data_IF_838928313142
#
_entry.id   IF_838928313142
#
_cell.length_a   1.000
_cell.length_b   1.000
_cell.length_c   1.000
_cell.angle_alpha   90.00
_cell.angle_beta   90.00
_cell.angle_gamma   90.00
#
_symmetry.space_group_name_H-M   'P 1'
#
loop_
_entity.id
_entity.type
_entity.pdbx_description
1 polymer ?
#
# COMPACT_ATOMS: atom_id res chain seq x y z
N UNK A 1 -4.35 -9.34 -5.08
CA UNK A 1 -5.96 -9.75 -4.54
C UNK A 1 -6.31 -10.33 -4.19
N UNK A 2 -7.39 -9.99 -3.22
CA UNK A 2 -8.44 -11.07 -2.78
C UNK A 2 -9.74 -10.87 -2.87
N UNK A 3 -10.15 -12.10 -2.79
CA UNK A 3 -12.11 -12.09 -2.62
C UNK A 3 -12.34 -12.37 -1.28
N UNK A 4 -13.07 -11.26 -0.87
CA UNK A 4 -13.88 -10.87 0.87
C UNK A 4 -14.94 -11.21 0.79
N UNK A 5 -15.34 -12.07 2.26
CA UNK A 5 -16.58 -11.80 2.18
C UNK A 5 -17.37 -13.35 1.42
N UNK A 6 -19.30 -13.67 1.68
CA UNK A 6 -19.83 -14.06 0.87
C UNK A 6 -20.07 -13.65 -0.38
N UNK A 7 -20.16 -12.52 -0.45
CA UNK A 7 -20.34 -11.58 -1.33
C UNK A 7 -19.15 -12.12 -2.86
N UNK A 8 -17.80 -12.45 -2.87
CA UNK A 8 -16.71 -12.68 -3.05
C UNK A 8 -16.43 -11.32 -3.50
N UNK A 9 -16.32 -10.23 -3.05
CA UNK A 9 -15.91 -9.07 -3.10
C UNK A 9 -14.45 -9.48 -3.59
N UNK A 10 -13.95 -8.36 -4.85
CA UNK A 10 -13.04 -8.28 -5.26
C UNK A 10 -11.77 -7.23 -4.50
N UNK A 11 -10.90 -7.49 -3.64
CA UNK A 11 -10.20 -6.38 -2.91
C UNK A 11 -8.57 -6.41 -3.74
N UNK A 12 -8.71 -5.10 -4.56
CA UNK A 12 -7.05 -4.89 -4.98
C UNK A 12 -5.97 -4.38 -3.75
N UNK A 13 -4.59 -4.06 -4.01
CA UNK A 13 -3.78 -3.69 -3.79
C UNK A 13 -2.65 -3.02 -4.46
N UNK A 14 -1.92 -2.49 -3.70
CA UNK A 14 -0.51 -1.74 -5.00
C UNK A 14 0.49 -2.65 -5.60
N UNK A 15 0.25 -3.87 -4.98
CA UNK A 15 0.81 -5.04 -5.70
C UNK A 15 0.17 -4.97 -7.37
N UNK A 16 -0.79 -5.58 -6.93
CA UNK A 16 -1.89 -5.97 -8.32
C UNK A 16 -1.33 -4.25 -9.41
N UNK A 17 -1.36 -2.63 -8.83
CA UNK A 17 -1.74 -1.80 -9.16
C UNK A 17 0.23 -1.73 -10.00
N UNK A 18 1.42 -2.13 -9.47
CA UNK A 18 1.90 -2.45 -10.25
C UNK A 18 1.94 -4.03 -11.64
N UNK A 19 1.39 -4.96 -11.31
CA UNK A 19 1.40 -6.06 -11.85
C UNK A 19 0.56 -5.05 -13.62
N UNK A 20 -0.68 -4.72 -13.07
CA UNK A 20 -1.29 -4.14 -14.62
C UNK A 20 -0.71 -3.03 -14.96
N UNK A 21 0.23 -2.49 -14.13
CA UNK A 21 0.94 -1.57 -15.36
C UNK A 21 2.32 -1.66 -15.43
N UNK A 22 2.80 -3.03 -15.48
CA UNK A 22 3.54 -3.74 -15.90
C UNK A 22 3.21 -4.71 -17.26
N UNK A 23 2.31 -5.04 -16.88
CA UNK A 23 1.14 -6.07 -17.91
C UNK A 23 -0.04 -6.42 -17.55
N UNK A 24 -1.23 -6.01 -18.13
CA UNK A 24 -2.27 -6.02 -17.61
C UNK A 24 -2.95 -7.54 -17.90
N UNK A 25 -2.53 -8.40 -18.98
CA UNK A 25 -2.99 -9.99 -18.85
C UNK A 25 -2.21 -10.73 -17.86
N UNK A 26 -1.31 -9.94 -17.06
CA UNK A 26 -0.68 -11.00 -15.99
C UNK A 26 -1.55 -10.54 -14.79
N UNK A 27 -2.36 -9.08 -14.70
CA UNK A 27 -3.50 -8.96 -13.40
C UNK A 27 -4.61 -9.92 -13.76
N UNK A 28 -5.25 -10.17 -15.19
CA UNK A 28 -6.19 -10.64 -15.47
C UNK A 28 -5.38 -12.32 -15.23
N UNK A 29 -5.06 -12.51 -15.67
CA UNK A 29 -4.46 -14.08 -15.00
C UNK A 29 -4.54 -14.58 -13.50
N UNK A 30 -3.92 -13.79 -12.76
CA UNK A 30 -4.00 -13.52 -11.36
C UNK A 30 -5.49 -13.67 -10.75
N UNK A 31 -6.40 -12.56 -11.51
CA UNK A 31 -7.84 -12.92 -11.44
C UNK A 31 -7.93 -14.86 -11.50
N UNK A 32 -8.22 -14.85 -13.15
CA UNK A 32 -8.86 -16.26 -13.22
C UNK A 32 -7.91 -17.15 -12.48
N UNK A 33 -7.19 -17.28 -11.93
CA UNK A 33 -6.84 -18.26 -10.44
C UNK A 33 -7.44 -17.97 -9.47
N UNK A 34 -7.50 -17.03 -8.76
CA UNK A 34 -8.27 -16.40 -7.71
C UNK A 34 -9.39 -17.15 -7.88
N UNK A 35 -10.04 -16.85 -9.18
CA UNK A 35 -11.50 -17.27 -9.72
C UNK A 35 -11.79 -19.16 -9.50
N UNK A 36 -10.44 -19.43 -9.69
CA UNK A 36 -10.19 -21.33 -9.59
C UNK A 36 -10.53 -22.00 -11.17
N UNK A 37 -10.23 -20.37 -12.60
CA UNK A 37 -10.78 -20.57 -13.78
C UNK A 37 -9.17 -21.08 -14.57
N UNK A 38 -8.71 -20.66 -13.60
CA UNK A 38 -6.63 -21.23 -14.14
C UNK A 38 -6.47 -21.92 -12.90
N UNK A 39 -5.19 -22.83 -13.11
CA UNK A 39 -4.20 -23.22 -12.18
C UNK A 39 -3.41 -22.67 -12.20
N UNK A 40 -2.45 -22.40 -10.51
CA UNK A 40 -1.26 -21.72 -10.23
C UNK A 40 -0.61 -22.22 -10.56
N UNK A 41 0.25 -21.33 -10.86
CA UNK A 41 1.70 -21.88 -11.50
C UNK A 41 3.04 -21.90 -10.34
N UNK A 42 3.32 -22.80 -9.99
CA UNK A 42 3.84 -22.85 -8.75
C UNK A 42 5.53 -22.54 -9.25
N UNK A 43 6.18 -20.71 -8.83
CA UNK A 43 7.80 -20.14 -8.69
C UNK A 43 8.44 -21.31 -7.85
N UNK A 44 9.03 -21.60 -8.67
CA UNK A 44 10.49 -22.52 -7.96
C UNK A 44 10.58 -21.19 -6.85
N UNK A 45 11.05 -21.95 -5.58
CA UNK A 45 12.12 -20.62 -4.28
C UNK A 45 12.92 -20.05 -5.36
N UNK A 46 13.18 -19.12 -5.06
CA UNK A 46 14.55 -17.69 -5.28
C UNK A 46 15.33 -17.30 -4.18
N UNK A 47 16.05 -17.90 -3.68
CA UNK A 47 16.97 -17.79 -2.25
C UNK A 47 17.13 -16.56 -2.34
N UNK A 48 17.48 -15.86 -3.70
CA UNK A 48 17.92 -14.43 -4.12
C UNK A 48 16.99 -13.40 -3.31
N UNK A 49 15.40 -13.37 -3.60
CA UNK A 49 14.32 -12.71 -3.64
C UNK A 49 14.16 -12.99 -2.18
N UNK A 50 14.22 -14.05 -0.98
CA UNK A 50 14.56 -14.37 0.06
C UNK A 50 15.32 -13.28 0.49
N UNK A 51 16.73 -12.66 0.37
CA UNK A 51 17.58 -12.14 0.51
C UNK A 51 17.09 -10.47 0.38
N UNK A 52 16.37 -10.40 -0.84
CA UNK A 52 16.16 -8.73 -1.08
C UNK A 52 14.92 -8.65 0.19
N UNK A 53 13.84 -9.77 0.07
CA UNK A 53 13.04 -9.53 1.13
C UNK A 53 13.74 -8.44 2.21
N UNK A 54 14.57 -9.68 2.88
CA UNK A 54 15.39 -9.29 4.12
C UNK A 54 15.99 -8.58 4.58
N UNK A 55 16.63 -7.74 3.35
CA UNK A 55 17.46 -6.46 3.31
C UNK A 55 16.44 -5.53 3.16
N UNK A 56 14.78 -5.62 2.68
CA UNK A 56 13.91 -4.88 2.49
C UNK A 56 13.32 -4.56 4.17
N UNK A 57 13.16 -5.43 5.16
CA UNK A 57 12.47 -5.07 6.11
C UNK A 57 13.90 -4.73 7.05
N UNK A 58 15.05 -5.07 6.91
CA UNK A 58 16.17 -4.22 7.44
C UNK A 58 16.19 -2.55 7.19
N UNK A 59 16.13 -2.54 6.14
CA UNK A 59 15.69 -1.06 5.82
C UNK A 59 14.71 -0.78 6.29
N UNK A 60 13.60 -0.95 6.22
CA UNK A 60 12.41 -0.36 6.94
C UNK A 60 12.79 -0.88 8.60
N UNK A 61 13.20 -1.74 9.16
CA UNK A 61 13.45 -1.60 10.75
C UNK A 61 14.73 -0.60 10.77
N UNK A 62 15.46 -0.07 10.32
CA UNK A 62 16.44 0.98 10.11
C UNK A 62 16.06 2.47 10.67
N UNK A 63 15.05 2.55 9.07
CA UNK A 63 13.94 3.75 9.51
C UNK A 63 13.20 3.27 10.74
N UNK A 64 12.23 3.07 10.79
CA UNK A 64 11.41 2.83 12.44
C UNK A 64 12.62 3.05 13.40
N UNK A 65 13.86 2.50 13.56
CA UNK A 65 14.49 3.13 14.86
C UNK A 65 15.01 4.75 14.49
N UNK A 66 15.57 5.30 13.86
CA UNK A 66 15.32 6.59 13.00
C UNK A 66 14.37 7.70 13.97
N UNK A 67 12.84 6.98 13.40
CA UNK A 67 12.07 7.65 14.03
C UNK A 67 11.58 7.70 14.99
N UNK A 68 12.10 6.21 15.73
CA UNK A 68 11.53 6.27 16.77
C UNK A 68 12.82 6.96 18.17
N UNK A 69 13.76 8.04 17.51
CA UNK A 69 14.43 8.46 18.20
C UNK A 69 14.52 9.98 17.90
N UNK A 70 13.86 9.97 17.26
CA UNK A 70 13.47 11.59 16.79
C UNK A 70 11.77 11.87 17.50
N UNK A 71 11.62 10.70 17.63
CA UNK A 71 10.06 11.12 18.21
C UNK A 71 9.95 9.85 19.49
N UNK A 72 10.15 10.38 20.88
CA UNK A 72 10.14 9.39 22.11
C UNK A 72 8.86 9.27 22.29
N UNK A 73 8.99 8.13 22.38
CA UNK A 73 7.37 7.72 23.06
C UNK A 73 5.96 8.06 22.32
N UNK A 74 6.21 8.82 21.16
CA UNK A 74 5.13 9.04 20.13
C UNK A 74 4.88 8.35 19.05
N UNK A 75 5.58 7.05 19.05
CA UNK A 75 5.90 6.15 17.60
C UNK A 75 4.42 5.34 18.10
N UNK A 76 3.72 4.86 17.57
CA UNK A 76 2.56 3.84 17.08
C UNK A 76 3.03 2.72 16.23
N UNK A 77 2.97 1.73 16.63
CA UNK A 77 2.92 0.44 15.71
C UNK A 77 1.97 -0.10 15.31
N UNK A 78 1.62 -0.40 14.45
CA UNK A 78 0.17 -0.84 14.32
C UNK A 78 0.20 -2.34 13.71
N UNK A 79 -0.41 -3.53 14.48
CA UNK A 79 -0.65 -4.60 13.87
C UNK A 79 -1.23 -4.92 12.68
N UNK A 80 -0.89 -5.95 11.91
CA UNK A 80 -1.18 -6.94 10.92
C UNK A 80 -2.52 -7.46 11.27
N UNK A 81 -3.67 -7.16 10.20
CA UNK A 81 -5.05 -7.50 10.34
C UNK A 81 -4.97 -8.85 9.61
N UNK A 82 -5.83 -9.82 9.71
CA UNK A 82 -6.38 -10.71 8.99
C UNK A 82 -6.72 -10.39 7.74
N UNK A 83 -6.83 -11.47 6.73
CA UNK A 83 -7.44 -10.89 5.44
C UNK A 83 -9.16 -11.20 5.60
N UNK A 84 -9.67 -10.45 6.15
CA UNK A 84 -11.51 -10.68 6.38
C UNK A 84 -11.60 -9.39 6.35
N UNK A 85 -13.18 -9.03 5.83
CA UNK A 85 -13.56 -7.86 5.37
C UNK A 85 -13.87 -6.71 6.71
N UNK A 86 -14.41 -7.16 7.95
CA UNK A 86 -14.58 -6.89 8.89
C UNK A 86 -12.57 -6.48 9.99
N UNK A 87 -12.30 -7.61 9.78
CA UNK A 87 -10.97 -6.88 10.44
C UNK A 87 -9.74 -5.82 9.75
N UNK A 88 -10.47 -5.88 8.21
CA UNK A 88 -9.37 -4.78 7.56
C UNK A 88 -10.27 -3.47 8.11
N UNK A 89 -11.24 -3.26 8.09
CA UNK A 89 -12.54 -2.18 8.04
C UNK A 89 -11.98 -1.84 9.71
N UNK A 90 -11.79 -2.37 10.69
CA UNK A 90 -11.72 -2.39 11.99
C UNK A 90 -10.15 -1.72 11.99
N UNK A 91 -9.21 -2.51 11.49
CA UNK A 91 -7.93 -1.99 11.50
C UNK A 91 -7.23 -0.39 10.69
N UNK A 92 -8.37 -0.05 9.64
CA UNK A 92 -8.38 0.85 9.28
C UNK A 92 -9.05 2.24 10.15
N UNK A 93 -10.27 1.49 10.88
CA UNK A 93 -10.35 2.78 12.01
C UNK A 93 -9.30 2.70 13.46
N UNK A 94 -8.95 1.79 13.21
CA UNK A 94 -7.64 2.00 14.12
C UNK A 94 -6.67 2.80 14.26
N UNK A 95 -6.98 2.85 12.43
CA UNK A 95 -5.57 3.48 11.86
C UNK A 95 -5.79 5.04 12.22
N UNK A 96 -7.28 5.68 11.69
CA UNK A 96 -7.49 6.58 12.07
C UNK A 96 -7.90 7.34 13.22
N UNK A 97 -8.00 6.29 14.24
CA UNK A 97 -8.25 6.35 15.44
C UNK A 97 -6.53 7.10 15.98
N UNK A 98 -5.82 6.33 15.97
CA UNK A 98 -4.23 6.29 16.15
C UNK A 98 -4.17 7.83 15.44
N UNK A 99 -4.09 8.03 14.19
CA UNK A 99 -4.19 9.42 13.65
C UNK A 99 -4.21 10.74 14.80
N UNK A 100 -5.33 10.28 15.14
CA UNK A 100 -5.99 11.41 16.15
C UNK A 100 -5.41 11.50 17.85
N UNK A 101 -4.88 10.40 18.13
CA UNK A 101 -4.76 9.77 19.52
C UNK A 101 -3.00 11.23 20.00
N UNK A 102 -2.31 11.79 19.45
CA UNK A 102 -1.63 12.30 19.86
C UNK A 102 -0.14 11.79 19.42
N UNK A 103 -0.09 10.83 18.88
CA UNK A 103 0.79 9.86 18.05
C UNK A 103 1.51 10.86 16.77
N UNK A 104 2.81 10.83 16.60
CA UNK A 104 3.48 11.59 15.48
C UNK A 104 4.27 10.40 14.68
N UNK A 105 3.62 9.66 14.97
CA UNK A 105 4.36 8.55 13.53
C UNK A 105 3.83 7.59 13.95
N UNK A 106 2.96 7.14 12.81
CA UNK A 106 2.47 5.24 12.81
C UNK A 106 3.48 4.99 11.99
N UNK A 107 3.58 3.64 12.04
CA UNK A 107 4.22 2.51 11.05
C UNK A 107 3.11 1.84 11.04
N UNK A 108 3.42 0.85 9.97
CA UNK A 108 2.47 -0.66 9.65
C UNK A 108 1.44 0.17 9.07
N UNK A 109 0.79 1.03 8.97
CA UNK A 109 -0.87 1.67 9.05
C UNK A 109 -1.43 0.91 7.87
N UNK A 110 -2.69 0.39 8.41
CA UNK A 110 -3.40 -0.44 7.40
C UNK A 110 -4.56 0.75 6.81
N UNK A 111 -4.40 0.82 5.22
CA UNK A 111 -5.97 1.48 4.61
C UNK A 111 -6.89 0.65 4.02
N UNK A 112 -7.64 0.59 3.75
CA UNK A 112 -8.50 -0.15 3.22
C UNK A 112 -9.88 1.24 3.28
N UNK A 113 -10.60 0.82 1.77
CA UNK A 113 -11.87 1.30 1.45
C UNK A 113 -13.27 -0.17 1.25
N UNK A 114 -12.91 -1.03 1.00
CA UNK A 114 -14.05 -2.27 0.94
C UNK A 114 -13.38 -2.37 -0.68
N UNK A 115 -12.81 -2.13 -1.69
CA UNK A 115 -12.15 -2.28 -2.94
C UNK A 115 -10.54 -2.29 -2.74
N UNK A 116 -10.43 -1.24 -2.18
CA UNK A 116 -8.24 -1.35 -2.25
C UNK A 116 -7.80 -2.02 -0.16
N UNK A 117 -6.85 -2.62 -0.37
CA UNK A 117 -6.08 -2.58 0.74
C UNK A 117 -4.81 -2.33 0.34
N UNK A 118 -4.12 -1.67 1.21
CA UNK A 118 -2.27 -1.38 1.48
C UNK A 118 -2.32 -1.09 2.83
N UNK A 119 -0.93 -1.43 3.17
CA UNK A 119 -0.23 -1.16 4.36
C UNK A 119 1.30 0.26 4.48
N UNK A 120 0.65 1.32 4.47
CA UNK A 120 2.02 2.70 4.73
C UNK A 120 2.78 2.04 5.95
N UNK A 121 4.37 1.78 5.42
CA UNK A 121 5.30 1.79 6.05
C UNK A 121 5.03 2.35 7.40
N UNK A 122 4.99 4.52 6.84
CA UNK A 122 5.34 5.40 7.91
C UNK A 122 4.61 6.56 7.25
N UNK A 123 3.47 6.82 8.73
CA UNK A 123 2.80 7.88 8.53
C UNK A 123 3.56 8.93 9.34
N UNK A 124 4.27 10.40 8.91
CA UNK A 124 4.69 11.22 9.98
C UNK A 124 3.50 12.31 10.41
N UNK A 125 3.62 12.93 11.09
CA UNK A 125 2.53 14.49 11.22
C UNK A 125 3.57 15.32 11.11
N UNK A 126 3.52 16.33 10.31
CA UNK A 126 3.42 17.10 9.89
C UNK A 126 2.91 18.38 10.03
N UNK A 127 3.47 20.04 10.27
CA UNK A 127 2.60 20.85 9.80
C UNK A 127 1.54 21.16 9.17
N UNK A 128 1.45 20.30 8.12
CA UNK A 128 0.60 20.26 7.14
C UNK A 128 -0.14 19.08 6.61
N UNK A 129 -0.18 18.13 7.62
CA UNK A 129 -0.85 17.11 7.76
C UNK A 129 -0.01 15.90 8.07
N UNK A 130 -0.55 14.56 7.55
CA UNK A 130 0.15 13.67 8.11
C UNK A 130 0.82 12.89 6.30
N UNK A 131 2.19 12.76 6.43
CA UNK A 131 3.01 12.71 5.51
C UNK A 131 3.21 11.53 5.35
N UNK A 132 2.71 10.52 4.36
CA UNK A 132 2.57 9.27 3.59
C UNK A 132 4.06 8.88 3.25
N UNK A 133 4.72 7.80 4.01
CA UNK A 133 6.33 7.56 3.63
C UNK A 133 6.43 5.62 3.35
N UNK A 134 7.35 5.58 2.70
CA UNK A 134 7.52 4.32 2.30
C UNK A 134 8.78 3.55 2.33
N UNK A 135 9.27 2.47 2.54
CA UNK A 135 10.95 2.52 2.38
C UNK A 135 10.87 1.85 0.99
N UNK A 136 12.13 2.12 0.45
CA UNK A 136 12.35 1.29 -0.62
C UNK A 136 14.13 0.94 -0.74
N UNK A 137 14.71 -0.39 -1.28
CA UNK A 137 16.05 -0.74 -1.33
C UNK A 137 16.71 -0.05 -2.66
N UNK A 138 15.55 0.55 -3.46
CA UNK A 138 16.12 0.82 -4.51
C UNK A 138 16.79 2.53 -4.44
N UNK A 139 17.48 2.85 -5.41
CA UNK A 139 18.25 3.93 -5.24
C UNK A 139 17.42 5.02 -6.12
N UNK A 140 16.36 4.65 -6.50
CA UNK A 140 15.86 5.73 -7.67
C UNK A 140 14.53 5.19 -7.21
N UNK A 141 13.26 6.50 -7.27
CA UNK A 141 11.88 6.34 -6.93
C UNK A 141 11.66 6.08 -8.47
N UNK A 142 10.53 4.87 -8.26
CA UNK A 142 10.12 4.17 -9.54
C UNK A 142 8.41 5.10 -9.09
N UNK A 143 7.74 4.81 -10.63
CA UNK A 143 6.15 4.70 -10.77
C UNK A 143 5.49 4.14 -9.92
N UNK A 144 5.99 2.26 -9.58
CA UNK A 144 5.42 1.78 -8.84
C UNK A 144 5.13 1.89 -7.53
N UNK A 145 6.37 2.38 -6.69
CA UNK A 145 6.73 3.45 -5.95
C UNK A 145 5.61 4.22 -5.32
N UNK A 146 5.72 5.71 -6.29
CA UNK A 146 5.32 6.30 -6.31
C UNK A 146 3.29 6.27 -6.43
N UNK A 147 2.92 5.44 -7.63
CA UNK A 147 1.76 4.38 -7.25
C UNK A 147 1.22 3.94 -5.74
N UNK A 148 2.52 3.86 -5.33
CA UNK A 148 1.85 2.98 -3.50
C UNK A 148 1.58 3.97 -2.97
N UNK A 149 2.30 4.90 -2.83
CA UNK A 149 1.98 5.52 -1.64
C UNK A 149 1.00 6.56 -1.62
N UNK A 150 1.19 6.93 -3.55
CA UNK A 150 -0.69 7.58 -3.59
C UNK A 150 -1.56 7.17 -3.44
N UNK A 151 -1.74 5.83 -3.65
CA UNK A 151 -2.84 5.30 -3.63
C UNK A 151 -3.34 5.24 -1.28
N UNK A 152 -2.31 5.04 -0.55
CA UNK A 152 -2.42 5.12 0.53
C UNK A 152 -2.59 6.80 1.44
N UNK A 153 -2.37 7.68 0.07
CA UNK A 153 -2.50 8.77 0.51
C UNK A 153 -4.26 9.41 0.11
N UNK A 154 -4.56 8.85 -1.16
CA UNK A 154 -5.95 8.51 -1.45
C UNK A 154 -6.37 8.29 -0.78
N UNK A 155 -6.77 7.03 0.05
CA UNK A 155 -7.29 6.36 1.02
C UNK A 155 -7.77 7.10 2.44
N UNK A 156 -6.61 7.82 2.75
CA UNK A 156 -6.33 8.63 4.03
C UNK A 156 -7.39 9.60 3.85
N UNK A 157 -7.19 10.72 2.91
CA UNK A 157 -7.97 11.82 2.06
C UNK A 157 -9.06 11.35 2.14
N UNK A 158 -9.68 10.51 1.60
CA UNK A 158 -11.26 10.04 1.36
C UNK A 158 -11.38 9.51 2.47
N UNK A 159 -10.70 9.36 3.47
CA UNK A 159 -11.37 9.09 4.70
C UNK A 159 -10.81 10.11 5.99
N UNK A 160 -11.21 11.53 5.05
CA UNK A 160 -10.62 11.91 6.23
C UNK A 160 -9.87 13.01 6.82
N UNK A 161 -8.48 11.88 6.87
CA UNK A 161 -7.44 12.10 7.30
C UNK A 161 -6.62 13.44 6.99
N UNK A 162 -6.29 14.45 7.53
CA UNK A 162 -5.13 15.87 6.98
C UNK A 162 -3.99 14.91 6.40
N UNK A 163 -3.81 14.40 5.04
CA UNK A 163 -2.79 14.31 4.52
C UNK A 163 -1.46 15.45 4.27
N UNK A 164 -0.48 15.23 4.25
CA UNK A 164 0.17 16.27 3.55
C UNK A 164 0.31 16.57 2.17
N UNK A 165 0.88 17.04 1.20
CA UNK A 165 0.75 17.88 0.28
C UNK A 165 1.77 17.28 -0.53
N UNK A 166 2.48 16.15 -0.14
CA UNK A 166 4.10 15.79 -0.62
C UNK A 166 3.60 14.37 -0.24
N UNK A 167 3.82 13.50 -0.62
CA UNK A 167 4.36 11.63 -0.44
C UNK A 167 6.36 11.75 -0.33
N UNK A 168 6.73 10.84 0.46
CA UNK A 168 7.82 10.65 0.68
C UNK A 168 8.59 9.44 0.39
N UNK A 169 9.50 9.20 -0.49
CA UNK A 169 10.44 7.75 -0.51
C UNK A 169 11.42 7.87 0.22
N UNK A 170 11.62 6.93 1.19
CA UNK A 170 13.29 6.78 1.97
C UNK A 170 13.68 5.50 0.94
N UNK A 171 15.16 6.17 0.32
CA UNK A 171 15.73 4.89 -0.53
C UNK A 171 16.69 4.01 -0.13
N UNK A 172 17.09 2.94 -0.22
CA UNK A 172 18.05 2.28 -0.28
C UNK A 172 19.58 2.55 -0.07
N UNK A 173 20.22 3.84 -0.09
CA UNK A 173 21.06 4.74 0.33
C UNK A 173 21.12 5.56 1.35
N UNK A 174 19.98 5.72 1.96
CA UNK A 174 19.14 6.05 2.73
C UNK A 174 18.77 7.97 2.36
N UNK A 175 18.88 8.26 1.23
CA UNK A 175 18.23 9.68 0.52
C UNK A 175 16.71 9.24 0.83
N UNK A 176 16.64 10.85 1.13
CA UNK A 176 14.64 10.81 1.03
C UNK A 176 14.10 11.52 -0.65
N UNK A 177 13.11 11.17 -0.71
CA UNK A 177 12.70 11.74 -1.95
C UNK A 177 11.24 12.14 -2.00
N UNK A 178 11.18 13.37 -2.38
CA UNK A 178 9.60 14.03 -1.67
C UNK A 178 9.10 14.38 -3.46
N UNK A 179 8.04 13.71 -3.09
CA UNK A 179 6.67 14.46 -4.61
C UNK A 179 5.74 15.08 -4.23
N UNK A 180 5.34 15.77 -4.83
CA UNK A 180 4.09 16.58 -4.52
C UNK A 180 2.80 15.32 -5.09
N UNK A 181 2.18 15.60 -3.64
CA UNK A 181 0.68 14.71 -4.21
C UNK A 181 -0.32 15.32 -4.94
N UNK A 182 -0.13 16.20 -5.64
CA UNK A 182 -1.11 16.75 -6.23
C UNK A 182 -0.61 16.25 -7.91
N UNK A 183 0.30 15.72 -8.20
CA UNK A 183 1.28 15.12 -9.67
C UNK A 183 0.88 13.62 -9.27
N UNK A 184 1.03 13.25 -7.93
CA UNK A 184 0.69 11.70 -7.73
C UNK A 184 -0.71 11.05 -8.35
N UNK A 185 -1.58 12.15 -7.65
CA UNK A 185 -2.80 11.65 -7.09
C UNK A 185 -3.69 11.45 -8.67
N UNK A 186 -3.53 12.13 -9.48
CA UNK A 186 -4.31 11.94 -11.12
C UNK A 186 -3.40 11.08 -11.40
N UNK A 187 -2.01 10.52 -11.67
CA UNK A 187 -1.85 9.00 -11.74
C UNK A 187 -2.14 7.76 -11.14
N UNK A 188 -2.57 7.98 -9.69
CA UNK A 188 -2.96 7.19 -9.10
C UNK A 188 -4.51 6.83 -9.60
N UNK A 189 -5.40 7.33 -9.23
CA UNK A 189 -6.40 7.66 -9.69
C UNK A 189 -6.99 7.14 -11.26
N UNK A 190 -6.22 7.57 -12.03
CA UNK A 190 -6.70 7.00 -13.61
C UNK A 190 -6.03 5.54 -13.42
N UNK A 191 -4.81 5.09 -13.07
CA UNK A 191 -4.44 3.33 -13.15
C UNK A 191 -5.27 2.80 -12.26
N UNK A 192 -5.62 3.73 -10.87
CA UNK A 192 -7.11 2.43 -10.02
C UNK A 192 -8.22 2.38 -11.26
N UNK A 193 -8.50 3.41 -11.55
CA UNK A 193 -9.87 3.16 -12.46
C UNK A 193 -9.67 1.99 -14.02
N UNK A 194 -8.90 2.66 -14.19
CA UNK A 194 -8.50 1.52 -15.65
C UNK A 194 -8.07 -0.13 -14.91
N UNK A 195 -7.30 0.00 -14.01
CA UNK A 195 -7.45 -1.30 -13.62
C UNK A 195 -8.91 -1.76 -13.21
N UNK A 196 -9.45 -1.39 -12.39
CA UNK A 196 -10.94 -1.84 -12.07
C UNK A 196 -11.91 -1.82 -13.36
N UNK A 197 -11.89 -1.39 -14.04
CA UNK A 197 -12.65 -1.62 -15.31
C UNK A 197 -12.03 -3.09 -16.22
N UNK A 198 -10.98 -3.07 -16.31
CA UNK A 198 -9.89 -4.34 -16.72
C UNK A 198 -10.77 -5.80 -16.03
N UNK A 199 -10.54 -5.03 -14.26
CA UNK A 199 -10.65 -6.84 -13.80
C UNK A 199 -12.78 -7.17 -13.94
N UNK A 200 -13.47 -5.63 -13.58
CA UNK A 200 -15.04 -5.84 -13.88
C UNK A 200 -15.17 -6.63 -15.42
N UNK A 201 -14.56 -6.11 -16.42
CA UNK A 201 -15.21 -6.58 -17.48
C UNK A 201 -14.42 -7.82 -17.89
N UNK A 202 -13.41 -8.38 -17.35
CA UNK A 202 -13.01 -9.78 -17.07
C UNK A 202 -13.61 -10.18 -16.62
N UNK A 203 -14.69 -10.04 -14.94
CA UNK A 203 -15.62 -11.11 -14.35
C UNK A 203 -16.97 -10.64 -15.33
N UNK A 204 -17.39 -9.79 -15.85
CA UNK A 204 -18.88 -10.27 -16.97
C UNK A 204 -18.58 -11.14 -18.10
N UNK A 205 -17.59 -10.78 -18.42
CA UNK A 205 -17.24 -11.71 -20.05
C UNK A 205 -17.46 -13.24 -19.68
N UNK A 206 -16.89 -13.82 -18.58
CA UNK A 206 -16.92 -15.40 -17.73
C UNK A 206 -17.90 -15.42 -17.30
N UNK A 207 -19.25 -14.66 -17.14
CA UNK A 207 -20.00 -15.13 -16.08
C UNK A 207 -21.09 -15.43 -17.04
#
# INVERSE_FOLDING_TARGET
MLLLGDDARLVISASDLRTASACEFAVVRQLDVLLGRAERVEEPRDPMLDRVKALGDQHEQAELRRLSREHPGRVRHLPTPSNTPHDLAAAMTTTLETLSSGAEVVSQATVFDGGFVGRADFLELTPAGWLVSDTKLARHATVSALLQVGAYAALLLDAGAPVAPIVRLVLGDGATRDDPLGEVLPVYRSRRARLDGILADHRADEA
#
